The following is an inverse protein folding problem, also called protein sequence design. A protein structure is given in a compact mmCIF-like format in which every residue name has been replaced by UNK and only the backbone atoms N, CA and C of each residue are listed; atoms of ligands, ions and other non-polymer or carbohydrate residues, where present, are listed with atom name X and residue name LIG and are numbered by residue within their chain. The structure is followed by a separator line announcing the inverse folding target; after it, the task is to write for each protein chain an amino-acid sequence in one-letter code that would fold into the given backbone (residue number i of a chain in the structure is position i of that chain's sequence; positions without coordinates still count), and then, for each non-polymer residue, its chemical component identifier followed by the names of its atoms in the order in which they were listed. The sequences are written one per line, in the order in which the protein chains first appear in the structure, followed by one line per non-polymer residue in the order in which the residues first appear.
data_IF_796138011595
#
_entry.id   IF_796138011595
#
_cell.length_a   1.000
_cell.length_b   1.000
_cell.length_c   1.000
_cell.angle_alpha   90.00
_cell.angle_beta   90.00
_cell.angle_gamma   90.00
#
_symmetry.space_group_name_H-M   'P 1'
#
loop_
_entity.id
_entity.type
_entity.pdbx_description
1 polymer ?
#
# COMPACT_ATOMS: atom_id res chain seq x y z
N UNK A 1 -18.71 -13.79 3.79
CA UNK A 1 -17.59 -14.38 3.77
C UNK A 1 -16.68 -12.75 4.08
N UNK A 2 -15.50 -12.89 4.62
CA UNK A 2 -14.99 -11.99 5.09
C UNK A 2 -13.21 -11.20 4.10
N UNK A 3 -13.78 -10.47 3.90
CA UNK A 3 -12.35 -9.68 2.64
C UNK A 3 -11.33 -10.41 2.80
N UNK A 4 -11.02 -10.47 3.62
CA UNK A 4 -9.80 -10.69 4.38
C UNK A 4 -9.07 -12.83 4.34
N UNK A 5 -10.54 -13.37 4.62
CA UNK A 5 -10.46 -14.48 4.40
C UNK A 5 -10.47 -14.59 2.44
N UNK A 6 -10.97 -14.23 1.83
CA UNK A 6 -10.70 -14.43 0.09
C UNK A 6 -10.16 -14.04 -0.17
N UNK A 7 -9.11 -13.05 0.25
CA UNK A 7 -7.36 -12.80 -0.27
C UNK A 7 -6.50 -13.60 0.07
N UNK A 8 -6.88 -14.37 1.06
CA UNK A 8 -5.59 -15.55 1.63
C UNK A 8 -6.08 -16.77 0.48
N UNK A 9 -7.54 -16.86 0.67
CA UNK A 9 -8.00 -17.95 -0.48
C UNK A 9 -7.56 -18.09 -1.65
N UNK A 10 -7.39 -16.76 -2.42
CA UNK A 10 -7.32 -16.45 -3.69
C UNK A 10 -5.56 -16.66 -4.08
N UNK A 11 -5.08 -15.99 -3.27
CA UNK A 11 -3.34 -16.37 -2.77
C UNK A 11 -3.11 -17.36 -2.85
N UNK A 12 -3.36 -18.55 -2.06
CA UNK A 12 -3.31 -19.99 -1.97
C UNK A 12 -3.85 -20.88 -3.44
N UNK A 13 -5.06 -20.51 -4.00
CA UNK A 13 -5.80 -21.31 -4.59
C UNK A 13 -5.59 -21.04 -6.04
N UNK A 14 -4.96 -19.50 -6.30
CA UNK A 14 -5.24 -18.81 -7.75
C UNK A 14 -3.40 -18.68 -7.83
N UNK A 15 -3.13 -17.43 -7.25
CA UNK A 15 -1.67 -16.77 -7.71
C UNK A 15 -0.78 -17.34 -7.39
N UNK A 16 -0.31 -18.08 -6.28
CA UNK A 16 0.36 -19.43 -6.19
C UNK A 16 0.78 -20.49 -7.20
N UNK A 17 0.09 -20.56 -7.61
CA UNK A 17 0.15 -21.70 -9.04
C UNK A 17 0.09 -20.52 -10.22
N UNK A 18 0.20 -19.54 -10.41
CA UNK A 18 0.72 -19.16 -11.62
C UNK A 18 1.94 -19.10 -11.84
N UNK A 19 2.89 -18.72 -12.56
CA UNK A 19 3.84 -18.29 -13.12
C UNK A 19 4.84 -17.09 -13.39
N UNK A 20 3.73 -16.15 -12.44
CA UNK A 20 4.49 -14.70 -12.23
C UNK A 20 5.47 -14.70 -11.48
N UNK A 21 6.37 -14.03 -11.67
CA UNK A 21 7.65 -13.92 -11.11
C UNK A 21 7.42 -12.07 -10.48
N UNK A 22 6.54 -11.77 -10.62
CA UNK A 22 6.59 -9.89 -9.97
C UNK A 22 5.03 -9.89 -10.25
N UNK A 23 4.57 -9.62 -8.77
CA UNK A 23 3.06 -9.09 -8.84
C UNK A 23 3.22 -8.07 -7.62
N UNK A 24 2.27 -7.12 -8.76
CA UNK A 24 2.02 -5.97 -8.08
C UNK A 24 0.70 -5.56 -7.44
N UNK A 25 0.16 -5.22 -6.32
CA UNK A 25 -0.97 -4.86 -5.31
C UNK A 25 -1.29 -3.70 -5.87
N UNK A 26 -2.66 -3.14 -5.49
CA UNK A 26 -3.16 -1.75 -5.40
C UNK A 26 -4.47 -2.48 -4.66
N UNK A 27 -4.42 -1.86 -3.43
CA UNK A 27 -5.19 -1.62 -2.45
C UNK A 27 -6.10 -0.15 -2.19
N UNK A 28 -7.53 -0.25 -2.90
CA UNK A 28 -8.19 1.06 -2.30
C UNK A 28 -8.93 0.52 -1.11
N UNK A 29 -8.92 1.54 -0.39
CA UNK A 29 -10.18 1.21 0.62
C UNK A 29 -9.78 0.28 1.71
N UNK A 30 -10.34 -0.24 2.00
CA UNK A 30 -10.89 -1.79 2.93
C UNK A 30 -9.85 -2.51 2.21
N UNK A 31 -9.80 -2.65 1.12
CA UNK A 31 -8.61 -3.64 -0.08
C UNK A 31 -7.33 -3.44 0.45
N UNK A 32 -6.88 -2.20 0.87
CA UNK A 32 -5.28 -1.88 1.20
C UNK A 32 -5.03 -2.83 2.81
N UNK A 33 -6.14 -3.00 3.59
CA UNK A 33 -6.43 -3.70 4.64
C UNK A 33 -6.23 -5.42 4.34
N UNK A 34 -6.79 -5.60 3.41
CA UNK A 34 -6.51 -7.21 2.21
C UNK A 34 -5.24 -7.44 2.25
N UNK A 35 -4.58 -6.38 1.36
CA UNK A 35 -2.93 -6.42 1.35
C UNK A 35 -2.51 -7.19 2.07
N UNK A 36 -2.67 -5.78 3.34
CA UNK A 36 -1.90 -5.85 4.46
C UNK A 36 -2.06 -7.31 5.05
N UNK A 37 -3.61 -7.77 5.16
CA UNK A 37 -3.44 -8.86 5.95
C UNK A 37 -2.94 -10.25 5.12
N UNK A 38 -2.85 -10.33 3.92
CA UNK A 38 -2.24 -11.31 3.33
C UNK A 38 -0.75 -11.29 3.25
N UNK A 39 -0.15 -10.04 3.92
CA UNK A 39 0.97 -10.15 3.95
C UNK A 39 1.52 -10.41 5.41
N UNK A 40 0.64 -10.30 5.94
CA UNK A 40 1.05 -10.92 7.41
C UNK A 40 1.07 -12.33 7.78
N UNK A 41 0.00 -13.26 6.93
CA UNK A 41 -0.33 -14.40 6.70
C UNK A 41 0.71 -14.71 5.90
N UNK A 42 1.37 -14.56 4.98
CA UNK A 42 1.66 -15.37 3.49
C UNK A 42 2.89 -14.90 3.41
N UNK A 43 3.85 -14.41 4.65
CA UNK A 43 4.68 -13.25 4.36
C UNK A 43 5.78 -13.39 3.14
N UNK A 44 6.51 -15.20 3.18
CA UNK A 44 7.81 -15.58 2.99
C UNK A 44 7.23 -15.92 1.52
N UNK A 45 6.34 -16.50 1.31
CA UNK A 45 6.21 -16.58 -0.34
C UNK A 45 5.49 -15.16 -1.19
N UNK A 46 4.72 -14.70 -0.44
CA UNK A 46 4.43 -12.63 -0.87
C UNK A 46 5.75 -11.86 -1.01
N UNK A 47 6.85 -11.71 -0.46
CA UNK A 47 8.24 -10.82 -0.20
C UNK A 47 8.50 -11.57 -1.28
N UNK A 48 8.61 -12.56 -1.47
CA UNK A 48 9.69 -13.48 -2.63
C UNK A 48 8.92 -12.97 -3.76
N UNK A 49 7.48 -13.03 -4.33
CA UNK A 49 7.14 -12.66 -5.70
C UNK A 49 6.66 -11.37 -5.79
N UNK A 50 5.89 -10.64 -4.65
CA UNK A 50 5.95 -9.23 -4.47
C UNK A 50 6.68 -7.96 -5.04
N UNK A 51 6.59 -7.27 -6.36
CA UNK A 51 6.89 -6.03 -6.74
C UNK A 51 6.76 -5.12 -6.02
N UNK A 52 5.61 -5.19 -5.82
CA UNK A 52 5.21 -3.27 -5.10
C UNK A 52 3.68 -3.49 -4.57
N UNK A 53 3.51 -2.63 -3.70
CA UNK A 53 2.53 -2.53 -3.25
C UNK A 53 1.73 -0.97 -3.38
N UNK A 54 0.87 -0.47 -3.83
CA UNK A 54 0.37 0.52 -3.90
C UNK A 54 -1.20 0.67 -3.36
N UNK A 55 -1.56 1.25 -1.98
CA UNK A 55 -2.62 1.86 -1.07
C UNK A 55 -2.73 3.02 -1.99
N UNK A 56 -4.22 3.10 -1.81
CA UNK A 56 -5.18 4.01 -2.31
C UNK A 56 -6.20 4.56 -1.25
N UNK A 57 -6.72 5.75 -0.61
CA UNK A 57 -7.19 6.06 -0.11
C UNK A 57 -7.14 5.03 1.55
N UNK A 58 -5.94 4.74 1.43
CA UNK A 58 -5.69 3.82 3.06
C UNK A 58 -5.99 4.66 4.08
N UNK A 59 -7.05 5.50 4.19
CA UNK A 59 -7.22 5.53 5.98
C UNK A 59 -7.35 4.56 6.54
N UNK A 60 -6.48 4.46 7.72
CA UNK A 60 -6.43 3.56 8.71
C UNK A 60 -4.82 3.12 8.65
N UNK A 61 -4.04 2.89 8.10
CA UNK A 61 -3.00 2.38 8.31
C UNK A 61 -2.15 2.18 9.33
N UNK A 62 -2.59 2.88 10.37
CA UNK A 62 -1.95 2.74 12.13
C UNK A 62 -2.66 1.39 12.41
N UNK A 63 -3.98 0.92 12.34
CA UNK A 63 -5.00 -0.25 13.00
C UNK A 63 -4.96 -1.12 12.35
N UNK A 64 -3.95 -1.49 11.43
CA UNK A 64 -3.69 -2.47 10.35
C UNK A 64 -2.21 -3.22 10.13
N UNK A 65 -1.65 -2.27 11.40
CA UNK A 65 -0.10 -2.83 11.40
C UNK A 65 -0.45 -3.35 12.52
N UNK A 66 0.17 -4.50 12.56
CA UNK A 66 0.51 -5.01 14.09
C UNK A 66 1.82 -4.90 14.92
N UNK A 67 1.81 -4.86 16.30
CA UNK A 67 2.91 -3.85 16.23
C UNK A 67 4.46 -4.51 16.91
N UNK A 68 4.51 -5.56 16.01
CA UNK A 68 5.46 -6.32 16.39
C UNK A 68 5.76 -6.92 14.80
N UNK A 69 6.08 -5.62 13.92
CA UNK A 69 6.57 -5.93 12.82
C UNK A 69 8.36 -6.54 12.66
N UNK A 70 8.59 -7.53 12.31
CA UNK A 70 10.05 -7.71 11.73
C UNK A 70 10.93 -6.69 10.89
N UNK A 71 11.81 -6.39 11.29
CA UNK A 71 12.61 -5.24 10.65
C UNK A 71 12.78 -5.78 9.25
N UNK A 72 12.52 -6.76 8.65
CA UNK A 72 13.11 -6.93 7.61
C UNK A 72 11.13 -6.86 6.99
N UNK A 73 10.52 -7.34 7.23
CA UNK A 73 9.15 -6.14 7.01
C UNK A 73 9.19 -5.11 6.66
N UNK A 74 9.34 -4.30 7.23
CA UNK A 74 9.67 -3.14 7.47
C UNK A 74 10.34 -2.35 6.28
N UNK A 75 11.69 -3.08 6.09
CA UNK A 75 12.53 -2.64 5.11
C UNK A 75 11.26 -3.15 3.96
N UNK A 76 11.36 -3.83 3.66
CA UNK A 76 10.11 -4.46 2.68
C UNK A 76 9.34 -3.22 1.89
N UNK A 77 8.24 -2.49 3.40
CA UNK A 77 7.49 -1.75 3.19
C UNK A 77 7.78 -0.05 2.91
N UNK A 78 9.06 -0.26 3.28
CA UNK A 78 10.04 0.86 2.90
C UNK A 78 10.14 1.21 1.62
N UNK A 79 10.84 0.15 1.01
CA UNK A 79 11.21 0.02 -0.22
C UNK A 79 10.06 -0.04 -1.39
N UNK A 80 9.37 -0.80 -1.34
CA UNK A 80 7.72 -1.23 -1.90
C UNK A 80 6.67 -1.22 -1.66
N UNK A 81 6.36 0.07 -0.80
CA UNK A 81 4.62 -0.03 -0.18
C UNK A 81 4.74 1.72 -0.57
N UNK A 82 3.75 2.31 -0.99
CA UNK A 82 3.27 3.51 -0.88
C UNK A 82 1.46 3.56 -0.86
N UNK A 83 1.24 4.73 -0.05
CA UNK A 83 0.05 5.15 -0.04
C UNK A 83 -0.35 6.39 -0.43
N UNK A 84 -0.85 6.73 -1.14
CA UNK A 84 -1.97 7.73 -2.19
C UNK A 84 -3.22 7.88 -1.25
N UNK A 85 -2.88 9.63 -0.73
CA UNK A 85 -3.70 9.88 0.17
C UNK A 85 -4.26 11.24 -0.04
N UNK A 86 -5.23 11.66 0.35
CA UNK A 86 -6.59 13.18 -0.05
C UNK A 86 -5.04 14.06 0.37
N UNK A 87 -4.86 14.66 -0.67
CA UNK A 87 -4.14 15.79 -0.03
C UNK A 87 -3.90 17.23 -2.31
N UNK A 88 -4.39 18.50 -1.50
CA UNK A 88 -3.76 19.51 -2.45
C UNK A 88 -2.16 19.59 -3.17
N UNK A 89 -1.36 18.76 -2.66
CA UNK A 89 -0.45 18.61 -3.16
C UNK A 89 -0.32 17.98 -4.67
N UNK A 90 0.78 18.27 -5.70
CA UNK A 90 0.90 17.58 -7.06
C UNK A 90 1.55 16.28 -6.49
N UNK A 91 0.10 15.02 -6.97
CA UNK A 91 0.48 14.29 -7.48
C UNK A 91 1.91 13.81 -7.69
N UNK A 92 1.73 12.59 -6.77
CA UNK A 92 3.12 12.18 -6.63
C UNK A 92 4.00 12.62 -5.05
N UNK A 93 3.51 13.49 -4.78
CA UNK A 93 4.35 14.54 -3.84
C UNK A 93 4.37 13.66 -2.18
N UNK A 94 5.44 13.37 -1.83
CA UNK A 94 5.84 12.53 -0.37
C UNK A 94 5.02 13.92 0.51
N UNK A 95 4.16 13.21 1.68
CA UNK A 95 3.65 13.69 2.40
C UNK A 95 4.27 13.40 4.10
N UNK A 96 4.79 14.48 4.80
CA UNK A 96 5.54 14.85 5.79
C UNK A 96 3.89 15.14 7.43
N UNK A 97 4.86 15.03 8.32
CA UNK A 97 3.81 14.83 9.62
C UNK A 97 3.07 16.56 9.80
N UNK A 98 3.76 17.31 8.91
CA UNK A 98 3.24 19.17 8.46
C UNK A 98 2.63 19.04 7.87
N UNK A 99 1.98 18.65 7.17
CA UNK A 99 0.90 18.28 6.07
C UNK A 99 -0.31 18.15 6.49
N UNK A 100 -1.59 19.14 6.12
CA UNK A 100 -2.64 19.15 6.53
C UNK A 100 -2.98 17.64 5.78
N UNK A 101 -3.07 16.85 6.28
CA UNK A 101 -3.51 15.47 5.88
C UNK A 101 -4.42 15.03 7.20
N UNK A 102 -4.30 15.41 8.22
CA UNK A 102 -5.10 14.99 10.07
C UNK A 102 -6.28 15.61 9.64
N UNK A 103 -7.26 14.46 9.91
CA UNK A 103 -7.94 14.74 9.56
C UNK A 103 -9.39 14.38 8.20
N UNK A 104 -8.63 14.18 7.28
CA UNK A 104 -8.53 13.44 6.16
C UNK A 104 -8.83 11.86 5.98
N UNK A 105 -9.37 11.21 7.03
CA UNK A 105 -9.20 9.79 7.50
C UNK A 105 -7.21 9.01 7.09
N UNK A 106 -6.08 10.08 7.29
CA UNK A 106 -5.37 9.62 7.35
C UNK A 106 -4.70 10.30 9.08
N UNK A 107 -3.95 9.02 9.80
CA UNK A 107 -3.79 9.26 11.29
C UNK A 107 -2.35 9.73 11.26
N UNK A 108 -2.47 10.61 12.59
CA UNK A 108 -0.94 10.97 12.64
C UNK A 108 0.60 10.01 11.98
N UNK A 109 1.37 10.77 11.13
CA UNK A 109 2.44 9.75 10.94
C UNK A 109 3.53 9.65 12.13
N UNK A 110 4.16 9.10 11.93
CA UNK A 110 4.93 8.44 13.35
C UNK A 110 6.55 8.39 12.90
N UNK A 111 7.67 8.32 13.34
CA UNK A 111 8.89 7.86 12.94
C UNK A 111 9.25 6.46 12.82
N UNK A 112 8.50 5.78 13.80
CA UNK A 112 8.55 4.37 12.91
C UNK A 112 8.00 3.57 11.68
N UNK A 113 6.99 4.53 11.22
CA UNK A 113 5.87 4.83 10.05
C UNK A 113 6.73 3.58 8.81
N UNK A 114 6.73 2.59 8.68
CA UNK A 114 7.55 2.17 6.96
C UNK A 114 6.80 2.46 6.06
N UNK A 115 5.45 2.87 5.69
CA UNK A 115 4.95 3.04 4.55
C UNK A 115 4.79 4.54 4.20
N UNK A 116 5.41 5.28 3.09
CA UNK A 116 5.83 6.26 2.58
C UNK A 116 4.32 7.08 2.40
N UNK A 117 3.75 8.21 3.15
CA UNK A 117 2.17 8.73 2.23
C UNK A 117 2.27 9.53 1.48
N UNK A 118 2.03 9.59 -0.12
CA UNK A 118 2.21 10.11 -1.34
C UNK A 118 0.84 10.98 -1.32
N UNK A 119 0.73 12.15 -2.19
CA UNK A 119 -0.28 13.00 -2.42
C UNK A 119 -0.95 12.44 -3.84
N UNK A 120 -2.28 11.73 -3.93
CA UNK A 120 -2.90 11.87 -4.98
C UNK A 120 -3.32 13.04 -6.33
N UNK A 121 -3.05 14.04 -5.52
CA UNK A 121 -3.42 15.63 -6.20
C UNK A 121 -4.85 16.16 -6.21
N UNK A 122 -5.48 15.69 -5.18
CA UNK A 122 -7.15 16.23 -5.14
C UNK A 122 -7.34 16.03 -3.98
N UNK A 123 -8.14 16.86 -3.14
CA UNK A 123 -9.08 16.77 -1.44
C UNK A 123 -10.00 16.08 -1.91
N UNK A 124 -10.60 15.98 -3.38
CA UNK A 124 -11.66 15.16 -3.15
C UNK A 124 -11.93 13.77 -3.05
N UNK A 125 -12.50 13.39 -1.91
CA UNK A 125 -12.43 11.89 -1.31
C UNK A 125 -12.86 10.75 -2.85
N UNK A 126 -13.92 11.39 -3.85
CA UNK A 126 -14.40 10.30 -4.85
C UNK A 126 -13.54 9.98 -6.23
N UNK A 127 -12.37 11.12 -5.95
CA UNK A 127 -11.42 11.31 -6.77
C UNK A 127 -10.20 10.52 -6.97
N UNK A 128 -9.34 10.38 -5.45
CA UNK A 128 -8.17 9.90 -4.84
C UNK A 128 -7.55 8.66 -5.82
N UNK A 129 -8.64 7.75 -6.05
CA UNK A 129 -8.87 6.58 -6.81
C UNK A 129 -8.03 6.63 -8.08
N UNK A 130 -8.80 7.54 -9.30
CA UNK A 130 -8.65 7.61 -10.31
C UNK A 130 -6.95 8.83 -10.75
N UNK A 131 -7.15 9.81 -9.76
CA UNK A 131 -6.11 10.82 -9.81
C UNK A 131 -4.71 9.74 -9.22
N UNK A 132 -4.62 8.74 -8.32
CA UNK A 132 -3.83 8.44 -8.14
C UNK A 132 -2.81 7.40 -8.91
N UNK A 133 -3.51 6.63 -10.18
CA UNK A 133 -3.79 6.01 -10.89
C UNK A 133 -2.37 6.37 -11.58
N UNK A 134 -2.04 7.33 -12.55
CA UNK A 134 -0.59 7.66 -13.08
C UNK A 134 0.30 7.40 -12.11
N UNK A 135 0.42 7.92 -10.93
CA UNK A 135 1.76 7.83 -9.53
C UNK A 135 2.08 6.34 -9.24
N UNK A 136 0.78 5.71 -9.05
CA UNK A 136 0.62 3.94 -8.74
C UNK A 136 1.45 3.48 -10.41
N UNK A 137 1.57 3.55 -11.42
CA UNK A 137 1.92 3.05 -12.42
C UNK A 137 3.60 3.35 -12.90
N UNK A 138 3.60 4.70 -12.54
CA UNK A 138 4.76 5.08 -12.33
C UNK A 138 5.73 4.91 -11.44
N UNK A 139 5.27 4.77 -10.24
CA UNK A 139 5.98 3.46 -8.86
C UNK A 139 5.91 2.34 -9.16
N UNK A 140 4.92 1.48 -9.74
CA UNK A 140 5.72 0.37 -10.17
C UNK A 140 6.62 0.09 -11.52
N UNK A 141 6.89 1.08 -13.04
CA UNK A 141 8.03 1.40 -13.58
C UNK A 141 9.04 1.38 -12.97
N UNK A 142 9.45 2.04 -11.95
CA UNK A 142 10.22 2.55 -11.30
C UNK A 142 11.08 1.40 -10.11
N UNK A 143 9.56 0.64 -9.93
CA UNK A 143 10.27 -0.31 -9.61
C UNK A 143 10.73 -1.79 -9.89
N UNK A 144 9.99 -2.12 -11.05
CA UNK A 144 10.63 -2.85 -12.39
C UNK A 144 11.54 -2.46 -13.17
N UNK A 145 11.91 -1.66 -13.26
CA UNK A 145 13.12 -1.10 -14.01
C UNK A 145 14.47 -1.23 -12.82
N UNK A 146 14.19 -1.51 -11.46
CA UNK A 146 15.49 -1.81 -10.40
C UNK A 146 15.70 -2.76 -10.36
N UNK A 147 15.30 -3.97 -11.07
CA UNK A 147 15.96 -5.66 -11.65
C UNK A 147 16.65 -5.91 -12.23
#
# INVERSE_FOLDING_TARGET
VASSEHVLCAWDHVIQKEGAKQIFFIGHGLGGKSVLTLLQHRQESMIERCAGIALIDGAHTGTWYPFNVQEQLKAFLAGRCRNWVRSDKPLGAILSKDDDIFGRGVRPLTEDDPICLTSSGTSEQNRVAIMAMEGVFKFFDNLHDRR
#
